data_IF_380363201020
#
_entry.id   IF_380363201020
#
_cell.length_a   1.000
_cell.length_b   1.000
_cell.length_c   1.000
_cell.angle_alpha   90.00
_cell.angle_beta   90.00
_cell.angle_gamma   90.00
#
_symmetry.space_group_name_H-M   'P 1'
#
loop_
_entity.id
_entity.type
_entity.pdbx_description
1 polymer ?
#
# COMPACT_ATOMS: atom_id res chain seq x y z
N UNK A 1 -7.15 -2.56 64.05
CA UNK A 1 -6.74 -1.79 63.31
C UNK A 1 -5.68 -2.72 62.70
N UNK A 2 -6.36 -3.61 61.09
CA UNK A 2 -5.49 -4.25 61.00
C UNK A 2 -4.75 -3.75 59.76
N UNK A 3 -3.49 -3.80 59.70
CA UNK A 3 -2.66 -2.94 58.75
C UNK A 3 -2.81 -3.32 57.22
N UNK A 4 -2.28 -2.49 56.81
CA UNK A 4 -2.09 -2.12 54.95
C UNK A 4 -1.13 -3.42 54.48
N UNK A 5 -1.96 -3.56 53.19
CA UNK A 5 -0.71 -4.72 52.33
C UNK A 5 -0.65 -3.70 50.69
N UNK A 6 0.37 -3.17 50.67
CA UNK A 6 0.61 -3.06 48.91
C UNK A 6 2.10 -2.88 48.90
N UNK A 7 2.84 -3.66 48.60
CA UNK A 7 4.60 -3.41 48.38
C UNK A 7 4.54 -2.93 46.68
N UNK A 8 4.93 -2.15 46.44
CA UNK A 8 5.37 -1.72 45.15
C UNK A 8 5.99 -3.08 44.23
N UNK A 9 5.90 -3.70 43.27
CA UNK A 9 6.85 -4.22 42.14
C UNK A 9 7.40 -2.99 41.11
N UNK A 10 8.56 -3.81 41.02
CA UNK A 10 9.64 -3.23 40.77
C UNK A 10 10.08 -3.88 38.84
N UNK A 11 10.58 -2.99 38.44
CA UNK A 11 10.98 -2.90 37.08
C UNK A 11 11.37 -4.31 36.36
N UNK A 12 11.17 -4.80 35.66
CA UNK A 12 11.56 -5.95 34.72
C UNK A 12 11.62 -5.64 33.44
N UNK A 13 12.65 -5.72 32.71
CA UNK A 13 13.05 -6.48 31.33
C UNK A 13 14.68 -5.65 30.75
N UNK A 14 15.68 -6.16 31.78
CA UNK A 14 17.22 -6.15 30.63
C UNK A 14 17.87 -7.67 30.60
N UNK A 15 17.81 -8.49 30.10
CA UNK A 15 18.18 -9.49 29.72
C UNK A 15 18.36 -9.85 28.43
N UNK A 16 19.46 -8.95 27.49
CA UNK A 16 20.21 -9.65 26.22
C UNK A 16 21.37 -9.92 26.64
N UNK A 17 21.60 -11.31 26.23
CA UNK A 17 22.94 -11.93 25.98
C UNK A 17 23.83 -11.85 24.62
N UNK A 18 25.14 -11.11 24.88
CA UNK A 18 26.20 -11.72 24.27
C UNK A 18 26.46 -12.01 22.73
N UNK A 19 26.64 -11.28 21.95
CA UNK A 19 28.03 -11.10 20.75
C UNK A 19 28.61 -12.13 20.51
N UNK A 20 28.83 -12.15 18.82
CA UNK A 20 30.43 -12.81 18.06
C UNK A 20 29.85 -13.44 17.33
N UNK A 21 29.90 -13.87 15.98
CA UNK A 21 31.04 -12.64 15.20
C UNK A 21 31.34 -13.21 13.86
N UNK A 22 31.24 -12.38 12.63
CA UNK A 22 31.64 -12.92 11.37
C UNK A 22 30.93 -13.22 10.10
N UNK A 23 30.72 -12.08 9.25
CA UNK A 23 30.65 -12.71 7.91
C UNK A 23 31.19 -11.22 7.19
N UNK A 24 31.93 -11.26 6.44
CA UNK A 24 32.50 -10.23 4.91
C UNK A 24 31.95 -9.01 5.10
N UNK A 25 32.74 -7.82 4.95
CA UNK A 25 32.28 -6.61 4.61
C UNK A 25 31.67 -6.81 3.10
N UNK A 26 30.75 -6.76 2.42
CA UNK A 26 29.77 -6.16 1.18
C UNK A 26 29.94 -4.63 0.74
N UNK A 27 30.76 -4.34 -0.23
CA UNK A 27 30.63 -3.21 -0.24
C UNK A 27 29.52 -2.83 -1.28
N UNK A 28 28.80 -2.42 -0.49
CA UNK A 28 27.35 -1.69 -1.20
C UNK A 28 27.98 -0.19 -1.46
N UNK A 29 28.49 0.16 -1.99
CA UNK A 29 28.68 1.36 -2.89
C UNK A 29 27.89 2.06 -2.75
N UNK A 30 28.29 3.65 -2.36
CA UNK A 30 27.55 4.82 -2.51
C UNK A 30 26.05 4.51 -3.26
N UNK A 31 24.94 4.55 -2.98
CA UNK A 31 23.85 5.13 -2.98
C UNK A 31 23.43 5.93 -2.16
N UNK A 32 24.25 6.72 -1.76
CA UNK A 32 23.35 8.17 -0.85
C UNK A 32 22.76 8.69 -2.23
N UNK A 33 21.18 8.08 -2.29
CA UNK A 33 20.39 8.12 -3.21
C UNK A 33 20.02 9.96 -2.64
N UNK A 34 20.60 10.59 -3.53
CA UNK A 34 20.46 11.75 -3.45
C UNK A 34 18.75 12.18 -3.34
N UNK A 35 18.15 12.39 -2.24
CA UNK A 35 16.98 12.61 -1.69
C UNK A 35 16.13 13.60 -2.94
N UNK A 36 15.90 13.33 -4.11
CA UNK A 36 15.63 13.87 -5.04
C UNK A 36 14.20 14.59 -4.46
N UNK A 37 14.45 15.60 -4.34
CA UNK A 37 13.28 16.50 -3.77
C UNK A 37 12.08 16.35 -5.01
N UNK A 38 11.26 15.69 -4.89
CA UNK A 38 10.29 15.73 -5.95
C UNK A 38 9.57 17.11 -5.69
N UNK A 39 9.73 17.85 -6.63
CA UNK A 39 8.97 19.48 -6.94
C UNK A 39 7.75 19.02 -7.04
N UNK A 40 7.10 20.31 -6.99
CA UNK A 40 5.39 20.28 -6.94
C UNK A 40 4.97 19.92 -7.88
N UNK A 41 5.78 20.50 -9.50
CA UNK A 41 5.47 20.13 -10.95
C UNK A 41 5.41 18.43 -10.87
N UNK A 42 6.18 17.80 -10.62
CA UNK A 42 6.34 16.60 -10.44
C UNK A 42 5.48 15.87 -9.57
N UNK A 43 5.18 16.34 -8.18
CA UNK A 43 4.18 15.94 -7.64
C UNK A 43 2.80 15.61 -8.38
N UNK A 44 2.52 17.32 -9.24
CA UNK A 44 1.77 17.06 -9.69
C UNK A 44 1.30 16.25 -10.73
N UNK A 45 2.25 16.10 -11.36
CA UNK A 45 2.18 15.50 -12.72
C UNK A 45 1.66 13.88 -12.68
N UNK A 46 2.60 13.51 -11.33
CA UNK A 46 2.33 12.21 -10.95
C UNK A 46 1.00 11.77 -10.65
N UNK A 47 0.28 12.91 -10.01
CA UNK A 47 -1.01 13.11 -9.35
C UNK A 47 -2.29 12.72 -10.66
N UNK A 48 -1.87 13.59 -11.63
CA UNK A 48 -2.54 13.58 -13.11
C UNK A 48 -2.59 12.05 -13.59
N UNK A 49 -1.35 11.37 -13.42
CA UNK A 49 -1.30 9.98 -14.32
C UNK A 49 -1.90 9.34 -13.53
N UNK A 50 -1.82 8.89 -12.12
CA UNK A 50 -2.66 8.34 -11.29
C UNK A 50 -3.96 8.68 -11.79
N UNK A 51 -4.95 9.86 -11.62
CA UNK A 51 -6.05 10.24 -11.89
C UNK A 51 -6.39 9.41 -13.31
N UNK A 52 -5.48 9.72 -14.42
CA UNK A 52 -5.74 9.42 -15.90
C UNK A 52 -5.81 7.90 -15.63
N UNK A 53 -5.51 7.19 -15.16
CA UNK A 53 -4.45 5.25 -14.78
C UNK A 53 -6.07 5.12 -14.35
N UNK A 54 -6.36 5.40 -13.29
CA UNK A 54 -7.00 4.56 -12.14
C UNK A 54 -8.72 5.20 -11.88
N UNK A 55 -8.77 6.49 -11.90
CA UNK A 55 -9.72 7.31 -11.15
C UNK A 55 -10.78 8.00 -12.79
N UNK A 56 -10.57 7.42 -13.77
CA UNK A 56 -11.50 7.98 -14.78
C UNK A 56 -13.18 7.30 -14.87
N UNK A 57 -13.66 7.63 -14.64
CA UNK A 57 -15.34 7.41 -14.88
C UNK A 57 -15.80 6.35 -15.56
N UNK A 58 -15.64 5.50 -15.70
CA UNK A 58 -15.81 4.34 -16.46
C UNK A 58 -17.48 3.70 -16.37
N UNK A 59 -17.70 3.71 -17.47
CA UNK A 59 -19.44 3.00 -17.83
C UNK A 59 -19.50 1.86 -17.66
N UNK A 60 -19.76 1.22 -16.57
CA UNK A 60 -20.08 -0.73 -16.26
C UNK A 60 -21.04 -1.20 -16.89
N UNK A 61 -20.92 -1.86 -17.74
CA UNK A 61 -22.06 -2.28 -18.81
C UNK A 61 -21.92 -3.60 -18.15
N UNK A 62 -23.10 -4.33 -18.31
CA UNK A 62 -23.11 -6.38 -17.57
C UNK A 62 -22.58 -6.51 -16.06
N UNK A 63 -23.11 -5.37 -15.28
CA UNK A 63 -22.02 -5.37 -14.12
C UNK A 63 -22.35 -6.76 -13.41
N UNK A 64 -21.38 -7.34 -12.26
CA UNK A 64 -21.38 -7.84 -11.17
C UNK A 64 -21.22 -7.63 -10.22
N UNK A 65 -21.49 -8.41 -8.96
CA UNK A 65 -20.88 -7.64 -7.73
C UNK A 65 -19.59 -8.44 -6.98
N UNK A 66 -18.48 -7.72 -6.74
CA UNK A 66 -17.46 -8.23 -6.00
C UNK A 66 -17.91 -7.99 -4.67
N UNK A 67 -17.01 -8.31 -3.70
CA UNK A 67 -17.10 -8.80 -2.29
C UNK A 67 -15.68 -8.28 -1.92
N UNK A 68 -15.45 -7.06 -1.23
CA UNK A 68 -14.49 -6.82 -0.48
C UNK A 68 -14.42 -6.42 0.60
N UNK A 69 -13.30 -6.69 1.61
CA UNK A 69 -13.26 -7.04 3.25
C UNK A 69 -13.75 -5.01 3.69
N UNK A 70 -14.05 -4.69 4.80
CA UNK A 70 -14.90 -3.65 5.71
C UNK A 70 -13.58 -2.28 4.77
N UNK A 71 -11.92 -2.82 5.64
CA UNK A 71 -10.66 -1.99 5.29
C UNK A 71 -10.80 -1.85 3.77
N UNK A 72 -10.29 -2.94 3.44
CA UNK A 72 -10.04 -2.63 1.55
C UNK A 72 -10.93 -1.54 1.20
N UNK A 73 -12.76 -1.50 0.91
CA UNK A 73 -13.55 -0.76 0.98
C UNK A 73 -13.12 0.60 1.22
N UNK A 74 -13.16 1.12 2.72
CA UNK A 74 -13.10 2.11 2.78
C UNK A 74 -11.32 2.60 2.30
N UNK A 75 -10.55 2.09 2.48
CA UNK A 75 -9.45 3.06 1.49
C UNK A 75 -9.27 3.37 0.70
N UNK A 76 -10.07 2.29 0.00
CA UNK A 76 -10.73 2.62 -1.99
C UNK A 76 -11.29 3.86 -1.48
N UNK A 77 -12.55 3.80 -1.60
CA UNK A 77 -13.21 4.78 -0.96
C UNK A 77 -13.04 5.69 -0.72
N UNK A 78 -11.73 5.91 0.57
CA UNK A 78 -11.19 7.63 0.95
C UNK A 78 -10.54 7.48 -0.17
N UNK A 79 -9.62 6.92 -1.63
CA UNK A 79 -8.78 7.55 -2.26
C UNK A 79 -9.65 8.26 -3.54
N UNK A 80 -10.83 7.77 -3.44
CA UNK A 80 -12.22 8.05 -4.92
C UNK A 80 -12.20 9.40 -4.61
N UNK A 81 -12.65 9.70 -2.96
CA UNK A 81 -13.55 10.95 -2.22
C UNK A 81 -12.78 11.99 -2.33
N UNK A 82 -11.28 11.82 -1.90
CA UNK A 82 -10.27 13.00 -2.08
C UNK A 82 -9.52 13.34 -3.28
N UNK A 83 -9.19 11.98 -4.00
CA UNK A 83 -8.54 12.60 -5.45
C UNK A 83 -9.21 12.36 -6.55
N UNK A 84 -10.73 11.92 -6.77
CA UNK A 84 -11.75 11.52 -8.00
C UNK A 84 -11.93 12.79 -8.04
N UNK A 85 -12.39 12.88 -9.07
CA UNK A 85 -12.97 14.04 -9.97
C UNK A 85 -14.80 13.96 -9.97
N UNK A 86 -15.27 14.68 -10.65
CA UNK A 86 -16.86 14.37 -11.13
C UNK A 86 -16.94 13.28 -11.73
N UNK A 87 -18.14 12.54 -11.25
CA UNK A 87 -18.06 11.21 -11.20
C UNK A 87 -17.81 9.48 -11.40
N UNK A 88 -16.00 10.11 -10.57
CA UNK A 88 -15.35 9.22 -10.18
C UNK A 88 -15.93 8.30 -9.28
N UNK A 89 -16.22 7.14 -9.06
CA UNK A 89 -16.74 5.93 -8.35
C UNK A 89 -15.72 4.74 -7.63
N UNK A 90 -16.15 4.22 -6.55
CA UNK A 90 -16.18 3.27 -5.78
C UNK A 90 -15.84 1.97 -7.59
N UNK A 91 -16.81 1.65 -8.02
CA UNK A 91 -17.03 0.91 -8.76
C UNK A 91 -16.28 1.07 -10.41
N UNK A 92 -16.39 1.90 -10.82
CA UNK A 92 -14.92 2.39 -11.45
C UNK A 92 -13.70 2.30 -11.43
N UNK A 93 -13.23 2.76 -9.78
CA UNK A 93 -11.91 2.96 -9.93
C UNK A 93 -11.59 0.92 -9.88
N UNK A 94 -12.46 0.25 -8.93
CA UNK A 94 -12.26 -0.76 -9.28
C UNK A 94 -11.77 -1.54 -9.96
N UNK A 95 -13.19 -1.35 -10.97
CA UNK A 95 -12.80 -1.58 -12.58
C UNK A 95 -11.27 -1.50 -13.25
N UNK A 96 -11.09 -0.54 -12.70
CA UNK A 96 -9.86 0.05 -13.74
C UNK A 96 -8.74 -0.47 -13.07
N UNK A 97 -8.33 -1.03 -11.87
CA UNK A 97 -7.63 -1.45 -11.43
C UNK A 97 -7.50 -2.92 -11.93
N UNK A 98 -8.48 -3.78 -11.51
CA UNK A 98 -8.56 -4.66 -12.73
C UNK A 98 -8.56 -4.92 -14.59
N UNK A 99 -8.77 -3.96 -14.60
CA UNK A 99 -8.62 -3.82 -15.93
C UNK A 99 -7.04 -3.74 -16.34
N UNK A 100 -6.45 -2.60 -15.53
CA UNK A 100 -4.76 -2.45 -15.98
C UNK A 100 -4.23 -3.85 -15.74
N UNK A 101 -4.50 -4.62 -14.26
CA UNK A 101 -3.97 -5.95 -13.75
C UNK A 101 -3.89 -6.87 -14.86
N UNK A 102 -5.34 -7.04 -15.86
CA UNK A 102 -5.39 -7.94 -17.26
C UNK A 102 -4.34 -7.24 -18.13
N UNK A 103 -4.76 -6.01 -18.47
CA UNK A 103 -3.36 -5.42 -19.68
C UNK A 103 -1.94 -5.70 -18.93
N UNK A 104 -1.42 -5.69 -18.01
CA UNK A 104 -0.06 -5.96 -17.50
C UNK A 104 0.38 -7.41 -17.48
N UNK A 105 -0.62 -8.17 -16.77
CA UNK A 105 -0.35 -9.16 -16.66
C UNK A 105 -0.83 -10.75 -17.60
N UNK A 106 -1.87 -10.04 -18.68
CA UNK A 106 -2.74 -10.86 -19.49
C UNK A 106 -1.91 -12.13 -20.14
N UNK A 107 -0.59 -11.87 -20.95
CA UNK A 107 -0.28 -12.96 -21.67
C UNK A 107 0.52 -13.60 -20.88
N UNK A 108 1.12 -13.63 -19.33
CA UNK A 108 1.46 -14.36 -18.46
C UNK A 108 0.52 -15.11 -17.77
N UNK A 109 -0.58 -14.55 -17.49
CA UNK A 109 -2.13 -15.77 -17.52
C UNK A 109 -2.47 -16.47 -17.94
N UNK A 110 -2.04 -15.99 -19.47
CA UNK A 110 -2.44 -17.49 -20.29
C UNK A 110 -1.39 -18.31 -20.40
N UNK A 111 -0.36 -17.75 -20.41
CA UNK A 111 1.05 -19.01 -20.54
C UNK A 111 1.12 -19.92 -19.21
N UNK A 112 0.41 -19.04 -17.90
CA UNK A 112 0.23 -19.96 -16.75
C UNK A 112 -0.85 -21.08 -16.80
N UNK A 113 -1.81 -20.38 -17.67
CA UNK A 113 -3.00 -21.66 -17.71
C UNK A 113 -2.67 -23.06 -18.39
N UNK A 114 -1.71 -22.46 -18.88
CA UNK A 114 -1.19 -23.52 -20.10
C UNK A 114 -0.19 -25.07 -19.76
N UNK A 115 0.09 -24.46 -17.64
CA UNK A 115 1.19 -25.85 -17.17
C UNK A 115 0.18 -26.61 -16.43
#
# INVERSE_FOLDING_TARGET
MNQSGIPSENSEHEQHVVSSQDAVPSQHTENTAVQRRISAKMRKETLEAYKQAYLVPTKLIGRKAVYLSRETQERADFIVRRLGDRGSNLSSFVENIVRLHLEEYGEDIEKWRRL
#
